data_IF_807914459798
#
_entry.id   IF_807914459798
#
_cell.length_a   1.000
_cell.length_b   1.000
_cell.length_c   1.000
_cell.angle_alpha   90.00
_cell.angle_beta   90.00
_cell.angle_gamma   90.00
#
_symmetry.space_group_name_H-M   'P 1'
#
loop_
_entity.id
_entity.type
_entity.pdbx_description
1 polymer ?
#
# COMPACT_ATOMS: atom_id res chain seq x y z
N UNK A 1 22.50 27.24 -15.51
CA UNK A 1 21.86 26.22 -14.60
C UNK A 1 22.43 25.04 -14.67
N UNK A 2 22.35 24.08 -13.62
CA UNK A 2 22.47 22.77 -13.79
C UNK A 2 24.21 22.39 -13.62
N UNK A 3 24.97 23.09 -13.03
CA UNK A 3 26.47 23.14 -12.45
C UNK A 3 26.56 22.05 -11.58
N UNK A 4 25.29 21.98 -10.52
CA UNK A 4 25.83 21.51 -9.41
C UNK A 4 23.82 21.21 -8.74
N UNK A 5 24.02 20.06 -8.32
CA UNK A 5 23.14 19.54 -7.79
C UNK A 5 23.01 19.12 -6.18
N UNK A 6 21.81 19.95 -5.18
CA UNK A 6 21.62 19.25 -4.11
C UNK A 6 20.71 18.54 -3.93
N UNK A 7 20.39 17.26 -3.58
CA UNK A 7 19.00 16.66 -3.19
C UNK A 7 18.46 17.05 -1.72
N UNK A 8 17.16 17.26 -2.05
CA UNK A 8 16.31 17.49 -1.12
C UNK A 8 15.56 16.56 -0.49
N UNK A 9 15.28 15.84 0.68
CA UNK A 9 15.03 15.26 1.05
C UNK A 9 13.29 15.50 1.33
N UNK A 10 12.51 14.64 0.77
CA UNK A 10 10.91 14.40 0.91
C UNK A 10 10.31 13.47 2.51
N UNK A 11 9.05 14.22 2.87
CA UNK A 11 8.78 13.54 3.34
C UNK A 11 8.14 11.56 3.18
N UNK A 12 7.76 11.61 1.53
CA UNK A 12 7.43 10.41 1.04
C UNK A 12 8.48 10.63 -0.51
N UNK A 13 9.06 9.27 -1.01
CA UNK A 13 9.65 9.45 -2.48
C UNK A 13 8.22 9.33 -3.49
N UNK A 14 8.58 8.77 -5.00
CA UNK A 14 7.89 9.53 -6.01
C UNK A 14 7.20 10.34 -6.00
N UNK A 15 8.25 11.94 -6.11
CA UNK A 15 7.77 13.22 -6.56
C UNK A 15 6.69 13.38 -8.30
N UNK A 16 6.30 14.21 -8.08
CA UNK A 16 5.50 14.44 -8.85
C UNK A 16 6.09 15.27 -9.41
N UNK A 17 5.39 16.55 -8.51
CA UNK A 17 5.46 18.19 -9.27
C UNK A 17 5.74 19.04 -7.66
N UNK A 18 6.16 19.83 -7.99
CA UNK A 18 6.83 21.04 -6.97
C UNK A 18 6.40 22.50 -7.54
N UNK A 19 5.55 23.34 -7.06
CA UNK A 19 5.33 24.32 -7.46
C UNK A 19 6.43 25.53 -6.16
N UNK A 20 7.26 26.62 -6.37
CA UNK A 20 7.35 27.33 -6.00
C UNK A 20 6.95 28.37 -6.00
N UNK A 21 6.61 29.67 -5.16
CA UNK A 21 6.39 30.52 -5.00
C UNK A 21 7.14 31.54 -5.66
N UNK A 22 6.69 32.54 -6.65
CA UNK A 22 7.65 33.63 -7.35
C UNK A 22 8.12 34.57 -6.72
N UNK A 23 7.52 34.66 -5.52
CA UNK A 23 7.30 36.06 -5.43
C UNK A 23 7.77 36.02 -3.72
N UNK A 24 7.71 34.25 -3.27
CA UNK A 24 8.91 34.18 -1.83
C UNK A 24 9.37 32.51 -2.44
N UNK A 25 10.49 32.57 -2.86
CA UNK A 25 11.12 31.41 -2.99
C UNK A 25 11.56 30.44 -1.78
N UNK A 26 11.31 30.51 -0.95
CA UNK A 26 11.15 29.82 0.18
C UNK A 26 9.73 29.12 0.92
N UNK A 27 8.84 29.36 -0.39
CA UNK A 27 7.28 29.06 0.18
C UNK A 27 7.23 27.81 -1.15
N UNK A 28 7.24 26.68 -0.84
CA UNK A 28 7.20 25.66 -1.90
C UNK A 28 5.55 24.36 -1.41
N UNK A 29 5.24 24.19 -2.44
CA UNK A 29 4.47 23.05 -2.27
C UNK A 29 4.47 21.72 -3.08
N UNK A 30 4.77 20.19 -2.49
CA UNK A 30 4.89 19.34 -3.49
C UNK A 30 4.33 18.46 -2.99
N UNK A 31 4.24 17.91 -4.24
CA UNK A 31 3.38 16.32 -4.78
C UNK A 31 3.89 15.13 -4.46
N UNK A 32 3.62 13.96 -4.09
CA UNK A 32 4.08 12.75 -4.14
C UNK A 32 3.15 11.81 -3.65
N UNK A 33 3.80 10.48 -4.09
CA UNK A 33 2.69 9.20 -3.85
C UNK A 33 1.62 9.28 -2.35
N UNK A 34 2.40 9.89 -1.23
CA UNK A 34 2.13 9.84 -0.04
C UNK A 34 1.19 11.24 0.37
N UNK A 35 1.02 12.33 -0.34
CA UNK A 35 0.03 12.98 -0.76
C UNK A 35 0.96 14.49 -1.42
N UNK A 36 0.67 15.59 -0.33
CA UNK A 36 1.39 16.82 -0.55
C UNK A 36 1.76 17.38 0.44
N UNK A 37 2.96 18.13 0.55
CA UNK A 37 3.80 18.82 1.81
C UNK A 37 4.12 19.93 1.24
N UNK A 38 4.17 20.70 2.26
CA UNK A 38 4.41 22.46 1.85
C UNK A 38 5.81 22.45 2.58
N UNK A 39 6.57 23.48 2.20
CA UNK A 39 8.21 23.91 2.62
C UNK A 39 7.99 25.63 2.74
N UNK A 40 8.76 26.20 3.92
CA UNK A 40 8.71 27.47 3.96
C UNK A 40 10.15 28.04 4.08
N UNK A 41 10.63 27.19 3.89
CA UNK A 41 12.66 27.68 4.42
C UNK A 41 12.95 27.11 2.62
N UNK A 42 12.77 27.07 2.03
CA UNK A 42 13.32 26.14 0.24
C UNK A 42 13.50 25.03 0.65
N UNK A 43 12.43 24.17 1.06
CA UNK A 43 12.75 22.84 0.83
C UNK A 43 13.71 21.86 2.20
N UNK A 44 14.18 23.10 3.23
CA UNK A 44 14.84 22.45 4.11
C UNK A 44 14.33 22.00 5.19
N UNK A 45 12.98 22.48 5.15
CA UNK A 45 11.95 20.70 6.06
C UNK A 45 10.65 21.26 5.42
N UNK A 46 9.73 20.26 5.59
CA UNK A 46 8.56 20.18 5.11
C UNK A 46 7.86 19.86 6.15
N UNK A 47 6.14 20.05 5.77
CA UNK A 47 5.14 19.48 6.25
C UNK A 47 5.01 18.00 6.76
N UNK A 48 4.25 17.39 8.04
CA UNK A 48 4.02 16.05 7.38
C UNK A 48 2.64 15.72 6.13
N UNK A 49 2.46 14.49 5.85
CA UNK A 49 1.88 14.20 5.12
C UNK A 49 0.86 13.45 5.68
N UNK A 50 0.77 13.06 6.71
CA UNK A 50 -0.38 12.45 7.78
C UNK A 50 -1.74 13.44 8.01
N UNK A 51 -1.17 14.93 7.47
CA UNK A 51 -2.22 15.42 7.82
C UNK A 51 -3.81 15.28 6.38
N UNK A 52 -3.36 14.20 5.66
CA UNK A 52 -4.68 14.05 4.49
C UNK A 52 -4.85 12.68 4.42
N UNK A 53 -6.22 12.76 4.76
CA UNK A 53 -6.57 11.38 5.07
C UNK A 53 -7.21 11.00 3.31
N UNK A 54 -6.01 10.70 2.84
CA UNK A 54 -6.08 10.66 1.01
C UNK A 54 -5.63 8.92 0.91
N UNK A 55 -5.88 7.74 0.27
CA UNK A 55 -5.29 6.86 -0.34
C UNK A 55 -6.03 6.87 -2.18
N UNK A 56 -5.01 6.12 -2.75
CA UNK A 56 -5.60 5.32 -3.97
C UNK A 56 -5.77 3.41 -3.75
N UNK A 57 -6.98 3.30 -3.64
CA UNK A 57 -7.34 1.52 -3.37
C UNK A 57 -7.50 1.43 -4.51
N UNK A 58 -6.81 0.27 -4.53
CA UNK A 58 -7.12 -0.75 -5.95
C UNK A 58 -8.61 -2.06 -5.70
N UNK A 59 -8.62 -2.16 -4.34
CA UNK A 59 -10.34 -3.24 -4.09
C UNK A 59 -9.91 -3.01 -2.78
N UNK A 60 -11.00 -3.51 -2.17
CA UNK A 60 -11.29 -3.77 -0.77
C UNK A 60 -12.02 -4.96 -0.21
N UNK A 61 -12.09 -5.12 0.71
CA UNK A 61 -12.37 -6.33 1.60
C UNK A 61 -12.88 -6.04 2.75
N UNK A 62 -13.97 -6.90 3.48
CA UNK A 62 -14.45 -6.61 4.92
C UNK A 62 -14.37 -7.95 5.61
N UNK A 63 -14.11 -8.25 6.80
CA UNK A 63 -14.43 -9.24 7.38
C UNK A 63 -15.77 -9.39 8.16
N UNK A 64 -15.90 -10.54 8.64
CA UNK A 64 -17.30 -10.80 9.42
C UNK A 64 -17.20 -10.06 11.12
N UNK A 65 -16.11 -9.79 11.41
CA UNK A 65 -16.14 -9.84 12.48
C UNK A 65 -17.20 -8.37 13.46
N UNK A 66 -17.33 -7.55 14.83
CA UNK A 66 -18.07 -7.05 14.85
C UNK A 66 -17.23 -6.44 15.97
N UNK A 67 -16.83 -4.92 16.13
CA UNK A 67 -16.74 -4.06 14.46
C UNK A 67 -16.45 -4.62 13.78
N UNK A 68 -16.55 -4.73 12.29
CA UNK A 68 -15.75 -5.34 11.17
C UNK A 68 -14.78 -4.13 10.83
N UNK A 69 -14.33 -4.66 9.70
CA UNK A 69 -12.96 -4.32 9.75
C UNK A 69 -13.14 -3.93 7.66
N UNK A 70 -12.51 -2.66 7.59
CA UNK A 70 -12.65 -2.57 6.11
C UNK A 70 -10.96 -3.06 5.43
N UNK A 71 -10.17 -3.93 4.68
CA UNK A 71 -9.29 -4.15 3.94
C UNK A 71 -9.14 -3.56 2.69
N UNK A 72 -8.16 -3.01 2.25
CA UNK A 72 -7.73 -2.42 1.22
C UNK A 72 -5.77 -2.24 1.52
N UNK A 73 -5.52 -2.46 -0.21
CA UNK A 73 -4.15 -2.07 -1.02
C UNK A 73 -3.95 -0.78 -1.51
N UNK A 74 -3.01 0.17 -0.88
CA UNK A 74 -2.85 1.18 -1.31
C UNK A 74 -1.67 1.24 -2.64
N UNK A 75 -2.00 2.38 -3.77
CA UNK A 75 -1.03 2.77 -4.34
C UNK A 75 0.09 3.14 -3.81
N UNK A 76 1.30 2.61 -3.84
CA UNK A 76 2.75 3.03 -3.36
C UNK A 76 2.33 3.03 -1.67
N UNK A 77 1.87 2.64 -0.99
CA UNK A 77 1.34 3.24 0.14
C UNK A 77 0.85 1.68 1.27
N UNK A 78 1.56 0.49 0.52
CA UNK A 78 1.29 -0.65 1.50
C UNK A 78 -0.41 -0.79 1.28
N UNK A 79 -0.83 -2.31 2.27
CA UNK A 79 -1.89 -2.39 2.80
C UNK A 79 -2.82 -1.74 4.02
N UNK A 80 -3.61 -1.37 4.15
CA UNK A 80 -4.75 -0.92 5.54
C UNK A 80 -5.62 -2.03 5.47
N UNK A 81 -5.78 -1.76 7.20
CA UNK A 81 -7.35 -2.24 7.76
C UNK A 81 -7.97 -1.22 9.07
N UNK A 82 -8.50 -1.05 8.79
CA UNK A 82 -9.47 0.06 9.33
C UNK A 82 -11.01 -0.57 9.78
N UNK A 83 -11.08 -0.38 11.47
CA UNK A 83 -11.89 -0.88 12.19
C UNK A 83 -13.07 0.25 11.59
N UNK A 84 -14.61 -0.51 11.69
CA UNK A 84 -15.86 0.55 11.02
C UNK A 84 -16.33 1.48 12.67
N UNK A 85 -15.67 0.70 13.34
CA UNK A 85 -15.97 1.73 14.61
C UNK A 85 -15.16 1.47 16.01
N UNK A 86 -14.41 2.68 17.02
CA UNK A 86 -13.70 2.52 17.51
C UNK A 86 -14.85 2.81 18.88
N UNK A 87 -13.76 2.33 20.72
CA UNK A 87 -14.48 2.41 21.70
C UNK A 87 -14.39 4.24 21.75
N UNK A 88 -13.43 4.91 21.40
CA UNK A 88 -13.09 6.27 21.64
C UNK A 88 -14.01 7.08 20.73
N UNK A 89 -15.09 6.56 19.79
CA UNK A 89 -15.92 7.51 18.70
C UNK A 89 -15.20 8.29 17.54
N UNK A 90 -14.17 8.03 17.66
CA UNK A 90 -13.16 8.22 16.24
C UNK A 90 -12.47 7.14 15.83
N UNK A 91 -11.96 7.50 14.32
CA UNK A 91 -10.92 5.91 14.14
C UNK A 91 -9.78 7.14 14.00
N UNK A 92 -8.37 6.29 14.32
CA UNK A 92 -7.53 7.25 14.33
C UNK A 92 -6.35 5.96 13.49
N UNK A 93 -5.04 6.65 13.44
CA UNK A 93 -4.18 5.53 13.03
C UNK A 93 -3.75 4.37 13.77
N UNK A 94 -4.13 4.84 15.29
CA UNK A 94 -3.54 3.64 16.32
C UNK A 94 -4.82 2.43 16.10
N UNK A 95 -5.82 2.51 15.75
CA UNK A 95 -6.74 1.68 15.76
C UNK A 95 -6.50 0.99 14.37
N UNK A 96 -5.84 1.18 13.21
CA UNK A 96 -5.49 0.62 11.55
C UNK A 96 -4.22 -0.47 12.09
N UNK A 97 -4.24 -1.13 11.12
CA UNK A 97 -3.09 -2.21 11.16
C UNK A 97 -2.97 -2.66 9.17
N UNK A 98 -1.92 -2.81 9.56
CA UNK A 98 -1.11 -3.02 8.14
C UNK A 98 -0.72 -4.66 7.47
N UNK A 99 -2.16 -5.38 6.75
CA UNK A 99 -2.15 -6.49 7.21
C UNK A 99 -0.80 -6.90 5.71
N UNK A 100 0.36 -6.70 5.89
CA UNK A 100 1.23 -6.64 4.69
C UNK A 100 1.85 -5.94 3.85
N UNK A 101 2.41 -5.61 2.86
CA UNK A 101 3.22 -4.25 2.31
C UNK A 101 3.05 -4.51 0.74
N UNK A 102 1.51 -5.27 0.17
CA UNK A 102 1.21 -5.22 -0.90
C UNK A 102 0.25 -3.81 -1.59
N UNK A 103 0.89 -2.94 -2.51
CA UNK A 103 0.23 -1.88 -2.70
C UNK A 103 -0.65 -2.16 -4.22
N UNK A 104 -1.20 -3.58 -4.76
CA UNK A 104 -1.88 -3.52 -5.79
C UNK A 104 -2.32 -4.73 -5.93
N UNK A 105 -3.89 -4.80 -6.42
CA UNK A 105 -4.63 -5.81 -6.62
C UNK A 105 -5.53 -5.74 -5.03
N UNK A 106 -5.49 -7.59 -5.18
CA UNK A 106 -6.45 -7.82 -4.00
C UNK A 106 -6.10 -7.85 -2.84
N UNK A 107 -7.38 -7.84 -1.91
CA UNK A 107 -6.79 -8.47 -0.70
C UNK A 107 -8.03 -9.41 -0.14
N UNK A 108 -7.88 -10.57 0.59
CA UNK A 108 -8.60 -11.56 0.65
C UNK A 108 -8.72 -11.48 2.81
N UNK A 109 -9.82 -11.65 3.01
CA UNK A 109 -9.71 -12.15 4.29
C UNK A 109 -10.49 -13.53 4.30
N UNK A 110 -10.07 -14.36 5.31
CA UNK A 110 -10.13 -15.21 5.34
C UNK A 110 -11.27 -15.96 6.01
N UNK A 111 -12.50 -16.64 5.47
CA UNK A 111 -14.13 -16.41 5.56
C UNK A 111 -14.47 -16.88 6.58
N UNK A 112 -13.56 -17.98 7.42
CA UNK A 112 -13.54 -17.77 8.92
C UNK A 112 -12.64 -17.98 10.30
N UNK A 113 -11.69 -17.23 9.74
CA UNK A 113 -10.61 -17.06 10.74
C UNK A 113 -10.06 -15.51 10.13
N UNK A 114 -10.47 -14.54 10.60
CA UNK A 114 -10.13 -13.17 10.34
C UNK A 114 -9.01 -12.44 10.77
N UNK A 115 -8.43 -13.47 11.55
CA UNK A 115 -6.93 -13.12 11.81
C UNK A 115 -6.20 -13.23 10.28
N UNK A 116 -6.45 -14.14 9.43
CA UNK A 116 -5.59 -14.64 8.17
C UNK A 116 -6.36 -13.88 7.23
N UNK A 117 -5.13 -12.85 6.49
CA UNK A 117 -5.14 -12.05 5.37
C UNK A 117 -4.42 -12.38 4.38
N UNK A 118 -4.85 -12.22 3.11
CA UNK A 118 -3.81 -12.41 1.91
C UNK A 118 -3.86 -11.26 0.82
N UNK A 119 -2.58 -10.99 0.91
CA UNK A 119 -2.71 -9.56 -0.27
C UNK A 119 -1.40 -9.88 -1.37
N UNK A 120 -1.53 -8.96 -2.16
CA UNK A 120 0.07 -8.95 -3.11
C UNK A 120 1.11 -8.32 -2.42
N UNK A 121 2.35 -8.67 -2.67
CA UNK A 121 3.41 -8.05 -2.00
C UNK A 121 4.23 -7.05 -2.83
N UNK A 122 4.70 -5.77 -2.16
CA UNK A 122 5.52 -5.10 -3.38
C UNK A 122 6.23 -5.65 -4.10
N UNK A 123 6.06 -5.20 -5.54
CA UNK A 123 6.98 -5.68 -6.73
C UNK A 123 6.30 -7.01 -6.91
N UNK A 124 4.82 -7.10 -6.56
CA UNK A 124 4.12 -8.13 -7.48
C UNK A 124 3.38 -7.61 -8.65
N UNK A 125 3.89 -6.75 -8.72
CA UNK A 125 4.01 -6.18 -10.44
C UNK A 125 5.23 -5.50 -10.83
N UNK A 126 5.75 -4.64 -11.66
CA UNK A 126 5.59 -5.20 -13.07
C UNK A 126 6.22 -6.55 -13.32
N UNK A 127 5.53 -7.67 -14.43
CA UNK A 127 5.74 -8.56 -14.71
C UNK A 127 5.74 -9.86 -14.12
N UNK A 128 4.70 -9.58 -13.17
CA UNK A 128 3.64 -10.13 -12.94
C UNK A 128 3.98 -11.45 -11.71
N UNK A 129 4.80 -11.57 -11.04
CA UNK A 129 5.54 -12.59 -9.99
C UNK A 129 4.37 -13.16 -9.50
N UNK A 130 3.04 -12.82 -9.27
CA UNK A 130 2.10 -13.33 -7.94
C UNK A 130 2.68 -13.53 -6.94
N UNK A 131 3.28 -12.27 -6.74
CA UNK A 131 4.00 -12.17 -4.96
C UNK A 131 2.64 -11.94 -4.54
N UNK A 132 2.40 -13.33 -3.45
CA UNK A 132 1.53 -13.28 -2.85
C UNK A 132 2.25 -13.51 -0.71
N UNK A 133 1.38 -12.57 0.02
CA UNK A 133 1.50 -12.55 1.32
C UNK A 133 0.27 -13.07 2.30
N UNK A 134 0.87 -13.82 3.04
CA UNK A 134 -0.37 -14.27 4.15
C UNK A 134 0.38 -13.56 5.49
N UNK A 135 -0.87 -12.57 5.57
CA UNK A 135 -0.69 -11.57 7.18
C UNK A 135 -1.36 -12.52 8.22
N UNK A 136 -0.94 -12.80 9.14
CA UNK A 136 -1.61 -13.16 10.30
C UNK A 136 -1.35 -12.26 11.84
N UNK A 137 -3.00 -11.83 11.92
CA UNK A 137 -3.26 -10.40 12.66
C UNK A 137 -3.01 -11.10 14.07
N UNK A 138 -2.86 -12.02 15.03
CA UNK A 138 -2.61 -12.09 16.17
C UNK A 138 -0.94 -12.20 16.47
N UNK A 139 0.24 -12.84 14.95
CA UNK A 139 1.09 -12.66 15.59
C UNK A 139 1.90 -12.07 14.96
N UNK A 140 1.21 -10.73 14.06
CA UNK A 140 1.77 -9.95 13.58
C UNK A 140 2.89 -9.93 12.26
N UNK A 141 2.89 -11.35 11.99
CA UNK A 141 3.73 -12.18 10.64
C UNK A 141 3.42 -11.85 9.62
N UNK A 142 4.07 -11.89 8.70
CA UNK A 142 4.17 -11.94 6.86
C UNK A 142 5.03 -12.82 6.43
N UNK A 143 4.39 -13.80 5.88
CA UNK A 143 5.05 -14.35 4.86
C UNK A 143 4.92 -14.80 3.59
N UNK A 144 5.58 -14.48 2.74
CA UNK A 144 5.82 -14.67 1.42
C UNK A 144 4.93 -16.19 1.24
N UNK A 145 3.72 -16.28 0.40
CA UNK A 145 3.33 -17.84 0.36
C UNK A 145 2.92 -18.02 -1.64
N UNK A 146 4.23 -17.44 -1.86
CA UNK A 146 4.00 -17.28 -3.57
C UNK A 146 3.88 -19.07 -4.65
N UNK A 147 2.50 -19.11 -5.37
CA UNK A 147 2.60 -19.87 -6.42
C UNK A 147 3.29 -20.50 -6.67
N UNK A 148 4.75 -19.25 -7.36
CA UNK A 148 5.85 -20.51 -7.54
C UNK A 148 7.25 -19.38 -7.17
N UNK A 149 8.32 -19.80 -6.85
CA UNK A 149 9.08 -19.11 -5.89
C UNK A 149 10.42 -18.67 -7.11
N UNK A 150 9.67 -18.06 -8.27
CA UNK A 150 10.11 -17.75 -9.11
C UNK A 150 10.10 -15.99 -9.33
N UNK A 151 11.45 -15.38 -9.42
CA UNK A 151 11.12 -13.77 -9.30
C UNK A 151 11.45 -13.21 -10.96
N UNK A 152 9.80 -12.36 -11.02
CA UNK A 152 9.75 -12.06 -12.71
C UNK A 152 10.55 -10.94 -12.69
N UNK A 153 11.42 -10.07 -11.77
CA UNK A 153 12.27 -9.57 -12.02
C UNK A 153 13.29 -9.72 -13.27
N UNK A 154 13.52 -8.63 -14.42
CA UNK A 154 14.81 -8.99 -15.42
C UNK A 154 14.15 -10.31 -15.87
N UNK A 155 13.20 -11.27 -16.04
CA UNK A 155 12.73 -12.22 -16.87
C UNK A 155 11.66 -11.92 -17.21
N UNK A 156 11.44 -11.95 -19.12
CA UNK A 156 10.63 -11.08 -19.67
C UNK A 156 9.22 -12.07 -19.71
N UNK A 157 8.40 -12.00 -20.00
CA UNK A 157 6.94 -12.26 -19.15
C UNK A 157 6.47 -13.71 -20.26
N UNK A 158 6.94 -13.66 -20.77
CA UNK A 158 7.34 -14.92 -22.00
C UNK A 158 7.82 -16.43 -21.70
N UNK A 159 9.05 -15.95 -21.00
CA UNK A 159 9.38 -16.47 -19.94
C UNK A 159 9.27 -17.16 -18.65
N UNK A 160 8.02 -16.65 -18.36
CA UNK A 160 7.62 -16.93 -16.58
C UNK A 160 6.83 -18.26 -16.91
N UNK A 161 6.85 -19.13 -15.88
CA UNK A 161 5.55 -20.45 -15.82
C UNK A 161 4.34 -20.01 -15.54
N UNK A 162 4.27 -18.68 -14.83
CA UNK A 162 3.17 -17.97 -14.48
C UNK A 162 3.24 -17.02 -14.99
N UNK A 163 1.66 -16.31 -15.13
CA UNK A 163 2.28 -14.80 -15.22
C UNK A 163 0.65 -14.20 -14.79
N UNK A 164 0.84 -13.47 -13.91
CA UNK A 164 0.11 -12.74 -13.38
C UNK A 164 -0.47 -11.08 -13.77
N UNK A 165 -1.34 -10.47 -14.08
CA UNK A 165 -1.56 -9.34 -14.15
C UNK A 165 -0.91 -8.20 -12.78
N UNK A 166 -1.16 -6.94 -13.40
CA UNK A 166 -1.13 -5.63 -11.92
C UNK A 166 -1.33 -6.05 -10.78
N UNK A 167 -2.70 -5.86 -10.66
CA UNK A 167 -4.10 -6.36 -10.26
C UNK A 167 -4.58 -7.42 -10.38
N UNK A 168 -4.05 -8.89 -9.76
CA UNK A 168 -4.23 -10.09 -9.77
C UNK A 168 -5.20 -10.74 -9.16
N UNK A 169 -6.59 -11.54 -9.19
CA UNK A 169 -7.83 -11.27 -8.28
C UNK A 169 -7.00 -12.29 -7.20
N UNK A 170 -7.65 -12.40 -5.73
CA UNK A 170 -7.32 -13.55 -4.85
C UNK A 170 -8.90 -13.30 -4.31
N UNK A 171 -9.63 -14.92 -4.30
CA UNK A 171 -11.00 -15.06 -3.66
C UNK A 171 -11.38 -16.41 -3.32
N UNK A 172 -11.31 -16.11 -2.26
CA UNK A 172 -11.75 -17.28 -1.75
C UNK A 172 -13.27 -18.16 -2.08
N UNK A 173 -12.94 -19.14 -2.05
CA UNK A 173 -13.83 -20.28 -2.74
C UNK A 173 -15.30 -20.31 -1.82
N UNK A 174 -16.47 -19.99 -2.48
CA UNK A 174 -17.47 -19.78 -1.42
C UNK A 174 -17.90 -21.39 -0.84
N UNK A 175 -17.35 -22.15 -1.65
CA UNK A 175 -17.81 -23.91 -1.24
C UNK A 175 -17.18 -24.36 -0.25
N UNK A 176 -15.63 -23.94 0.13
CA UNK A 176 -14.58 -24.57 0.11
C UNK A 176 -13.62 -23.12 1.29
N UNK A 177 -13.20 -22.66 2.03
CA UNK A 177 -12.82 -21.69 3.02
C UNK A 177 -11.51 -21.69 3.25
N UNK A 178 -10.73 -23.42 2.32
CA UNK A 178 -9.18 -23.37 2.64
C UNK A 178 -8.89 -23.37 1.06
N UNK A 179 -9.71 -23.25 0.08
CA UNK A 179 -9.23 -23.04 -1.13
C UNK A 179 -9.61 -21.51 -1.41
N UNK A 180 -8.20 -20.85 -1.65
CA UNK A 180 -7.98 -19.83 -2.39
C UNK A 180 -7.61 -19.34 -3.66
#
# INVERSE_FOLDING_TARGET
GGRSFVEVTTPHGDNHDLWIDQNNPNRMVQGNDGGACVSFNAGLTWSSIYNQNTAQFYRLDVDNQFPYRVYGTQQDNTSISVPSASEWGTIGLGDCSYPGTGESGFIAVHPKDPNIVYCGAVGSSPGGAGALQRYDHLTKQIRLVNVWPESSRGIAPRDLKYRFAWTFPLVFSPSDPKTL
#
